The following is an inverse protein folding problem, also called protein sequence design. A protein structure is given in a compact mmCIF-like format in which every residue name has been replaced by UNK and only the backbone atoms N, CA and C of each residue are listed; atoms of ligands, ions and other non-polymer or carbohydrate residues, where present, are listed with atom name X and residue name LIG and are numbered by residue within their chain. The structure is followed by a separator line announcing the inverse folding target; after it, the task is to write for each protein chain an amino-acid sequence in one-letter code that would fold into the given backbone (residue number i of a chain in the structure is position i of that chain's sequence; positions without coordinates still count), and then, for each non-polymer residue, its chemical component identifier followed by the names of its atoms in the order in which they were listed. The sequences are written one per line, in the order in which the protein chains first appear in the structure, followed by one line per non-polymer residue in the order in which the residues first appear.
data_IF_962219015257
#
_entry.id   IF_962219015257
#
_cell.length_a   1.000
_cell.length_b   1.000
_cell.length_c   1.000
_cell.angle_alpha   90.00
_cell.angle_beta   90.00
_cell.angle_gamma   90.00
#
_symmetry.space_group_name_H-M   'P 1'
#
loop_
_entity.id
_entity.type
_entity.pdbx_description
1 polymer ?
#
# COMPACT_ATOMS: atom_id res chain seq x y z
N UNK A 1 -38.16 23.98 24.38
CA UNK A 1 -37.70 22.67 23.28
C UNK A 1 -37.04 23.37 22.10
N UNK A 2 -35.83 23.28 22.13
CA UNK A 2 -34.54 22.99 21.18
C UNK A 2 -35.09 22.79 20.11
N UNK A 3 -35.33 22.88 18.55
CA UNK A 3 -35.29 22.52 17.42
C UNK A 3 -33.93 22.15 17.42
N UNK A 4 -33.67 20.60 17.22
CA UNK A 4 -32.21 20.32 16.88
C UNK A 4 -32.83 20.58 15.07
N UNK A 5 -30.96 21.21 14.58
CA UNK A 5 -30.61 21.51 13.29
C UNK A 5 -30.58 19.98 12.78
N UNK A 6 -32.05 19.94 11.78
CA UNK A 6 -31.80 18.66 10.44
C UNK A 6 -30.45 18.19 10.50
N UNK A 7 -30.49 16.86 10.59
CA UNK A 7 -28.93 16.86 9.87
C UNK A 7 -29.16 15.51 8.95
N UNK A 8 -29.27 15.93 7.28
CA UNK A 8 -29.54 14.86 6.54
C UNK A 8 -29.00 13.54 6.33
N UNK A 9 -27.66 13.69 7.01
CA UNK A 9 -26.84 12.07 7.15
C UNK A 9 -27.22 11.25 8.12
N UNK A 10 -28.10 11.83 8.96
CA UNK A 10 -28.81 10.91 9.83
C UNK A 10 -30.19 10.44 9.43
N UNK A 11 -31.26 11.04 8.74
CA UNK A 11 -32.15 10.24 8.15
C UNK A 11 -31.80 9.61 6.87
N UNK A 12 -32.55 8.02 7.05
CA UNK A 12 -32.06 7.26 6.16
C UNK A 12 -32.84 7.14 4.97
N UNK A 13 -34.09 7.73 5.01
CA UNK A 13 -35.27 8.14 4.06
C UNK A 13 -34.29 9.52 3.17
N UNK A 14 -33.96 10.18 3.61
CA UNK A 14 -33.46 11.58 2.78
C UNK A 14 -31.89 10.85 2.21
N UNK A 15 -31.39 10.36 2.64
CA UNK A 15 -30.37 9.56 2.27
C UNK A 15 -30.27 8.96 1.09
N UNK A 16 -31.40 8.01 1.30
CA UNK A 16 -31.87 6.95 0.59
C UNK A 16 -32.08 7.79 -0.84
N UNK A 17 -33.22 8.96 -1.12
CA UNK A 17 -33.53 9.37 -1.84
C UNK A 17 -32.87 10.51 -2.48
N UNK A 18 -31.85 10.98 -1.90
CA UNK A 18 -30.39 11.72 -2.57
C UNK A 18 -29.55 10.82 -3.51
N UNK A 19 -29.10 9.30 -3.28
CA UNK A 19 -29.02 8.71 -3.64
C UNK A 19 -29.22 8.23 -5.00
N UNK A 20 -30.68 8.02 -4.36
CA UNK A 20 -31.51 7.43 -5.97
C UNK A 20 -31.60 8.58 -6.76
N UNK A 21 -31.98 9.90 -6.52
CA UNK A 21 -31.67 10.97 -7.52
C UNK A 21 -30.15 10.71 -8.33
N UNK A 22 -28.82 11.27 -7.37
CA UNK A 22 -27.66 11.13 -7.86
C UNK A 22 -27.69 9.99 -9.05
N UNK A 23 -27.85 8.74 -8.48
CA UNK A 23 -28.20 7.50 -9.66
C UNK A 23 -28.49 8.11 -11.15
N UNK A 24 -29.76 8.43 -10.81
CA UNK A 24 -30.94 8.59 -12.21
C UNK A 24 -29.95 9.60 -12.59
N UNK A 25 -29.85 11.23 -12.10
CA UNK A 25 -29.00 12.05 -12.74
C UNK A 25 -27.83 11.23 -13.28
N UNK A 26 -27.27 10.94 -12.73
CA UNK A 26 -25.26 10.01 -13.39
C UNK A 26 -25.74 9.24 -14.62
N UNK A 27 -27.06 8.09 -14.94
CA UNK A 27 -27.79 7.16 -15.62
C UNK A 27 -28.20 8.55 -16.70
N UNK A 28 -29.07 9.64 -16.73
CA UNK A 28 -29.61 10.28 -17.79
C UNK A 28 -28.09 11.13 -18.10
N UNK A 29 -27.62 11.98 -17.06
CA UNK A 29 -26.73 12.87 -17.73
C UNK A 29 -25.49 11.97 -18.61
N UNK A 30 -25.11 10.90 -18.48
CA UNK A 30 -24.24 10.17 -19.61
C UNK A 30 -25.02 9.51 -20.94
N UNK A 31 -26.42 10.10 -21.09
CA UNK A 31 -26.77 9.46 -22.28
C UNK A 31 -27.53 11.19 -23.38
N UNK A 32 -27.28 12.30 -22.51
CA UNK A 32 -27.52 13.36 -23.29
C UNK A 32 -26.56 14.12 -23.88
N UNK A 33 -26.76 13.90 -25.25
CA UNK A 33 -25.87 14.28 -26.65
C UNK A 33 -25.16 15.68 -26.32
N UNK A 34 -24.06 15.94 -26.17
CA UNK A 34 -23.19 16.83 -26.40
C UNK A 34 -22.81 17.41 -27.70
N UNK A 35 -22.60 18.40 -28.14
CA UNK A 35 -21.90 19.06 -28.95
C UNK A 35 -20.29 18.32 -29.33
N UNK A 36 -19.70 18.17 -30.48
CA UNK A 36 -18.57 17.96 -30.41
C UNK A 36 -17.22 18.69 -29.52
N UNK A 37 -17.67 20.28 -29.94
CA UNK A 37 -16.44 21.06 -28.81
C UNK A 37 -16.33 20.54 -27.29
N UNK A 38 -17.88 20.46 -27.10
CA UNK A 38 -17.80 20.02 -25.69
C UNK A 38 -17.52 18.36 -24.79
N UNK A 39 -17.69 17.80 -25.86
CA UNK A 39 -17.33 16.51 -25.67
C UNK A 39 -15.70 16.23 -25.51
N UNK A 40 -15.04 16.33 -23.97
CA UNK A 40 -13.66 16.65 -24.37
C UNK A 40 -12.91 14.83 -24.45
N UNK A 41 -13.70 14.12 -25.24
CA UNK A 41 -12.78 12.97 -25.67
C UNK A 41 -12.33 11.91 -24.16
N UNK A 42 -13.12 12.71 -23.37
CA UNK A 42 -12.16 11.75 -22.33
C UNK A 42 -13.35 10.85 -21.43
N UNK A 43 -12.55 9.47 -20.99
CA UNK A 43 -13.22 8.07 -20.32
C UNK A 43 -14.88 8.72 -19.52
N UNK A 44 -14.76 9.74 -19.09
CA UNK A 44 -15.66 10.43 -18.36
C UNK A 44 -16.66 11.27 -18.63
N UNK A 45 -18.43 11.36 -19.11
CA UNK A 45 -18.86 12.35 -19.85
C UNK A 45 -19.13 13.87 -18.63
N UNK A 46 -18.61 14.89 -19.36
CA UNK A 46 -18.51 16.12 -18.71
C UNK A 46 -19.47 16.65 -17.88
N UNK A 47 -20.98 16.38 -17.94
CA UNK A 47 -22.29 16.19 -17.38
C UNK A 47 -22.10 15.39 -15.78
N UNK A 48 -21.70 14.50 -16.49
CA UNK A 48 -21.31 13.52 -15.51
C UNK A 48 -20.44 14.16 -13.61
N UNK A 49 -19.39 14.62 -14.34
CA UNK A 49 -18.41 15.06 -13.51
C UNK A 49 -18.69 16.33 -12.77
N UNK A 50 -19.60 17.39 -13.42
CA UNK A 50 -20.98 18.88 -13.02
C UNK A 50 -21.41 18.14 -12.24
N UNK A 51 -22.34 16.80 -12.04
CA UNK A 51 -23.26 16.11 -11.27
C UNK A 51 -22.77 15.92 -10.09
N UNK A 52 -21.43 15.39 -10.00
CA UNK A 52 -20.36 15.27 -8.77
C UNK A 52 -20.20 16.13 -8.00
N UNK A 53 -19.26 17.35 -8.76
CA UNK A 53 -19.17 18.79 -8.21
C UNK A 53 -20.54 19.53 -7.17
N UNK A 54 -21.61 19.65 -7.79
CA UNK A 54 -22.81 19.94 -7.56
C UNK A 54 -23.63 19.34 -6.34
N UNK A 55 -23.65 17.57 -6.38
CA UNK A 55 -23.72 17.14 -5.00
C UNK A 55 -22.62 17.31 -3.85
N UNK A 56 -21.56 17.54 -4.32
CA UNK A 56 -20.55 17.37 -3.27
C UNK A 56 -20.53 18.91 -2.62
N UNK A 57 -21.03 19.74 -3.50
CA UNK A 57 -21.14 21.19 -2.81
C UNK A 57 -22.05 21.58 -1.86
N UNK A 58 -22.87 20.81 -2.38
CA UNK A 58 -24.67 20.65 -1.67
C UNK A 58 -24.87 19.56 -0.08
N UNK A 59 -23.44 18.81 0.02
CA UNK A 59 -22.83 17.95 0.76
C UNK A 59 -23.22 18.90 2.08
N UNK A 60 -22.71 19.76 2.76
CA UNK A 60 -22.69 20.54 4.12
C UNK A 60 -23.77 21.18 4.28
N UNK A 61 -24.99 21.55 3.38
CA UNK A 61 -26.53 21.70 3.62
C UNK A 61 -26.77 20.97 4.59
N UNK A 62 -27.39 21.86 5.82
CA UNK A 62 -27.83 21.23 6.94
C UNK A 62 -29.36 21.36 6.95
N UNK A 63 -29.75 22.58 6.68
CA UNK A 63 -31.51 22.97 6.51
C UNK A 63 -32.07 22.26 5.83
N UNK A 64 -33.36 21.71 6.75
CA UNK A 64 -34.31 20.83 5.11
C UNK A 64 -34.91 21.76 4.01
N UNK A 65 -35.34 23.44 4.15
CA UNK A 65 -35.39 24.23 3.15
C UNK A 65 -34.52 23.94 2.03
N UNK A 66 -33.24 24.16 2.41
CA UNK A 66 -32.36 24.49 1.28
C UNK A 66 -32.17 23.39 0.67
N UNK A 67 -32.45 22.08 1.58
CA UNK A 67 -31.83 20.66 1.17
C UNK A 67 -33.45 20.08 -0.22
N UNK A 68 -34.97 20.48 0.50
CA UNK A 68 -35.76 20.47 -0.46
C UNK A 68 -35.74 21.08 -1.48
N UNK A 69 -35.29 22.70 -1.57
CA UNK A 69 -35.36 22.95 -2.63
C UNK A 69 -34.24 22.78 -3.77
N UNK A 70 -32.98 22.37 -3.10
CA UNK A 70 -31.74 21.79 -4.08
C UNK A 70 -32.45 20.41 -4.49
N UNK A 71 -33.10 19.25 -3.94
CA UNK A 71 -33.98 18.09 -4.76
C UNK A 71 -34.73 18.35 -5.60
N UNK A 72 -35.41 19.48 -5.21
CA UNK A 72 -36.67 19.50 -6.11
C UNK A 72 -36.31 20.65 -7.41
N UNK A 73 -35.43 20.59 -7.22
CA UNK A 73 -34.38 21.40 -8.28
C UNK A 73 -34.09 20.45 -9.28
N UNK A 74 -33.32 19.45 -8.82
CA UNK A 74 -32.77 18.19 -9.35
C UNK A 74 -34.16 17.14 -10.18
N UNK A 75 -35.59 17.33 -9.78
CA UNK A 75 -36.36 16.54 -10.12
C UNK A 75 -37.21 17.15 -11.06
N UNK A 76 -36.75 19.09 -11.43
CA UNK A 76 -37.68 19.57 -12.45
C UNK A 76 -37.16 19.25 -13.79
N UNK A 77 -38.30 18.63 -14.53
CA UNK A 77 -38.19 18.56 -15.61
C UNK A 77 -37.79 19.80 -16.51
N UNK A 78 -37.11 20.41 -16.71
CA UNK A 78 -36.91 21.46 -17.05
C UNK A 78 -35.96 21.98 -19.04
N UNK A 79 -36.79 22.70 -19.40
CA UNK A 79 -36.04 22.94 -20.75
C UNK A 79 -33.97 23.39 -20.37
N UNK A 80 -33.57 23.41 -19.34
CA UNK A 80 -32.28 24.15 -19.12
C UNK A 80 -31.36 23.56 -19.62
N UNK A 81 -31.59 22.11 -21.00
CA UNK A 81 -30.45 21.79 -21.47
C UNK A 81 -29.50 22.86 -22.33
N UNK A 82 -29.70 23.89 -22.78
CA UNK A 82 -29.00 25.41 -23.30
C UNK A 82 -28.51 25.78 -22.08
N UNK A 83 -29.00 25.87 -20.63
CA UNK A 83 -28.18 26.71 -19.46
C UNK A 83 -26.87 25.59 -19.40
N UNK A 84 -27.04 24.45 -19.53
CA UNK A 84 -25.70 23.49 -19.33
C UNK A 84 -25.14 23.79 -19.96
N UNK A 85 -25.41 23.47 -21.33
CA UNK A 85 -24.57 24.18 -22.32
C UNK A 85 -23.88 25.27 -22.77
N UNK A 86 -24.34 26.31 -21.95
CA UNK A 86 -24.01 27.39 -21.89
C UNK A 86 -22.87 27.83 -20.18
N UNK A 87 -23.04 26.75 -19.53
CA UNK A 87 -22.35 26.59 -18.66
C UNK A 87 -21.12 25.77 -19.06
N UNK A 88 -21.27 25.08 -19.58
CA UNK A 88 -19.91 23.93 -20.31
C UNK A 88 -19.17 24.83 -21.39
N UNK A 89 -19.94 25.20 -21.90
CA UNK A 89 -18.81 26.40 -22.82
C UNK A 89 -18.26 27.93 -22.10
N UNK A 90 -18.73 28.28 -20.84
CA UNK A 90 -18.30 29.34 -20.42
C UNK A 90 -17.41 28.81 -19.35
N UNK A 91 -17.26 27.71 -19.22
CA UNK A 91 -15.97 26.98 -18.43
C UNK A 91 -15.18 26.39 -19.75
N UNK A 92 -15.17 26.08 -20.40
CA UNK A 92 -14.41 26.08 -21.34
C UNK A 92 -13.65 26.81 -22.03
N UNK A 93 -13.90 28.02 -21.89
CA UNK A 93 -13.62 29.32 -22.58
C UNK A 93 -12.81 29.97 -20.83
N UNK A 94 -13.34 29.77 -20.09
CA UNK A 94 -12.07 29.86 -18.82
C UNK A 94 -10.87 28.83 -18.66
N UNK A 95 -11.22 28.14 -18.53
CA UNK A 95 -10.44 26.86 -18.67
C UNK A 95 -9.23 27.51 -19.68
N UNK A 96 -9.85 27.71 -21.14
CA UNK A 96 -8.81 27.68 -22.12
C UNK A 96 -7.94 29.55 -22.01
N UNK A 97 -8.62 30.84 -21.52
CA UNK A 97 -8.43 31.68 -21.08
C UNK A 97 -7.03 31.39 -20.02
N UNK A 98 -7.09 30.53 -19.19
CA UNK A 98 -6.06 30.05 -17.48
C UNK A 98 -5.12 29.33 -18.45
N UNK A 99 -5.28 28.51 -19.89
CA UNK A 99 -4.61 28.33 -20.24
C UNK A 99 -3.22 29.22 -21.26
N UNK A 100 -3.80 29.96 -21.69
CA UNK A 100 -3.32 30.75 -22.48
C UNK A 100 -2.61 31.41 -21.89
N UNK A 101 -3.40 32.17 -20.72
CA UNK A 101 -2.35 32.69 -19.26
C UNK A 101 -1.00 31.73 -18.99
N UNK A 102 -1.66 30.70 -18.21
CA UNK A 102 -0.42 30.10 -17.93
C UNK A 102 -0.01 29.35 -19.57
N UNK A 103 1.26 29.54 -19.39
CA UNK A 103 1.22 28.86 -20.99
C UNK A 103 1.82 27.58 -20.19
N UNK A 104 1.34 26.36 -20.82
CA UNK A 104 1.85 24.76 -20.20
C UNK A 104 2.85 24.73 -19.64
N UNK A 105 3.19 24.71 -18.10
CA UNK A 105 4.12 24.49 -17.40
C UNK A 105 3.99 22.90 -17.36
N UNK A 106 4.62 22.30 -19.20
CA UNK A 106 5.32 21.30 -18.67
C UNK A 106 6.19 21.39 -17.71
N UNK A 107 6.35 20.97 -16.76
CA UNK A 107 7.37 21.46 -15.92
C UNK A 107 8.48 20.64 -16.17
N UNK A 108 9.64 21.77 -16.41
CA UNK A 108 10.50 21.14 -17.31
C UNK A 108 11.07 19.81 -16.89
N UNK A 109 11.32 18.70 -17.77
CA UNK A 109 11.70 17.25 -16.85
C UNK A 109 12.51 17.51 -15.76
N UNK A 110 12.03 16.97 -14.85
CA UNK A 110 12.91 17.69 -13.37
C UNK A 110 14.22 17.43 -13.82
N UNK A 111 15.52 18.44 -13.79
CA UNK A 111 16.37 18.35 -14.52
C UNK A 111 16.66 17.12 -13.61
N UNK A 112 17.66 15.92 -14.27
CA UNK A 112 18.20 14.68 -13.53
C UNK A 112 19.13 15.21 -12.82
N UNK A 113 19.96 16.58 -13.30
CA UNK A 113 21.25 17.00 -13.19
C UNK A 113 21.19 17.37 -11.78
N UNK A 114 20.10 17.94 -10.74
CA UNK A 114 19.67 18.27 -9.79
C UNK A 114 19.89 16.95 -8.55
N UNK A 115 19.79 16.17 -8.74
CA UNK A 115 19.31 15.11 -7.56
C UNK A 115 21.02 14.81 -6.83
N UNK A 116 20.39 15.47 -5.66
CA UNK A 116 21.90 15.07 -4.24
C UNK A 116 22.26 13.52 -5.00
N UNK A 117 23.20 13.12 -4.56
CA UNK A 117 23.43 11.53 -4.71
C UNK A 117 23.22 10.51 -3.09
N UNK A 118 22.99 9.46 -3.76
CA UNK A 118 22.10 8.87 -2.74
C UNK A 118 22.99 8.33 -1.47
N UNK A 119 22.60 8.23 -0.45
CA UNK A 119 23.78 8.48 1.01
C UNK A 119 24.35 7.29 1.04
N UNK A 120 23.76 5.58 0.54
CA UNK A 120 24.38 4.67 0.51
C UNK A 120 24.40 4.42 -1.43
N UNK A 121 25.71 3.61 -1.59
CA UNK A 121 25.37 3.22 -2.97
C UNK A 121 25.41 1.39 -2.48
N UNK A 122 24.95 0.63 -3.38
CA UNK A 122 24.89 -0.99 -3.23
C UNK A 122 25.90 -1.20 -3.97
N UNK A 123 27.09 -2.37 -3.50
CA UNK A 123 28.43 -2.59 -3.97
C UNK A 123 28.60 -4.35 -4.28
N UNK A 124 27.62 -4.86 -3.52
CA UNK A 124 28.17 -6.08 -3.57
C UNK A 124 27.32 -6.35 -5.13
N UNK A 125 27.57 -7.70 -5.65
CA UNK A 125 27.26 -8.45 -6.62
C UNK A 125 25.81 -8.61 -6.38
N UNK A 126 24.86 -8.96 -7.26
CA UNK A 126 23.26 -10.12 -7.56
C UNK A 126 23.64 -11.41 -6.17
N UNK A 127 24.77 -11.72 -6.17
CA UNK A 127 24.50 -13.03 -5.83
C UNK A 127 25.60 -12.93 -4.58
N UNK A 128 26.30 -12.14 -3.81
CA UNK A 128 26.80 -11.51 -2.71
C UNK A 128 25.98 -11.07 -1.84
N UNK A 129 26.76 -11.43 -0.48
CA UNK A 129 25.49 -10.91 0.60
C UNK A 129 25.31 -9.27 0.94
N UNK A 130 24.51 -8.88 0.51
CA UNK A 130 24.35 -7.10 0.36
C UNK A 130 25.20 -6.66 0.98
N UNK A 131 25.71 -5.61 0.49
CA UNK A 131 27.33 -4.97 1.32
C UNK A 131 26.87 -3.07 0.56
N UNK A 132 26.50 -1.95 1.37
CA UNK A 132 26.21 -1.36 1.23
C UNK A 132 27.64 0.21 1.80
N UNK A 133 28.02 0.97 0.78
CA UNK A 133 28.89 1.87 1.02
C UNK A 133 28.32 3.53 1.18
N UNK A 134 29.23 4.02 1.71
CA UNK A 134 28.81 5.70 1.57
C UNK A 134 29.43 5.82 0.43
N UNK A 135 28.55 7.01 -0.53
CA UNK A 135 28.43 7.03 -1.44
C UNK A 135 29.68 8.69 -1.93
N UNK A 136 29.50 8.81 -1.23
CA UNK A 136 30.48 10.45 -0.50
C UNK A 136 31.04 10.97 0.63
N UNK A 137 30.03 10.26 1.48
CA UNK A 137 30.34 10.80 3.13
C UNK A 137 31.66 9.97 3.57
N UNK A 138 32.43 9.92 4.52
CA UNK A 138 32.37 11.42 4.96
C UNK A 138 32.58 12.55 4.26
N UNK A 139 32.56 13.60 3.90
CA UNK A 139 33.06 14.88 3.57
C UNK A 139 34.39 15.50 4.14
N UNK A 140 35.23 15.70 3.18
CA UNK A 140 36.43 16.22 3.99
C UNK A 140 36.59 17.55 4.18
N UNK A 141 37.24 18.45 5.57
CA UNK A 141 36.93 19.47 5.99
C UNK A 141 36.93 20.44 4.97
N UNK A 142 37.72 20.37 3.93
CA UNK A 142 37.61 21.52 3.13
C UNK A 142 36.18 21.71 2.46
N UNK A 143 35.42 21.31 2.69
CA UNK A 143 34.27 21.18 1.47
C UNK A 143 33.04 21.21 2.28
N UNK A 144 32.93 21.67 3.74
CA UNK A 144 31.71 22.55 4.21
C UNK A 144 32.46 23.88 5.33
N UNK A 145 31.49 24.50 5.68
CA UNK A 145 31.66 25.28 6.67
C UNK A 145 31.76 25.08 7.87
N UNK A 146 32.49 25.47 9.04
CA UNK A 146 32.60 25.35 10.01
C UNK A 146 32.46 23.71 11.19
N UNK A 147 32.07 23.61 12.30
CA UNK A 147 32.52 22.95 13.03
C UNK A 147 31.28 21.43 12.13
N UNK A 148 32.05 20.53 12.16
CA UNK A 148 31.76 19.22 11.48
C UNK A 148 30.48 18.86 12.63
N UNK A 149 29.40 18.15 12.61
CA UNK A 149 28.55 18.11 13.18
C UNK A 149 28.32 16.18 13.02
N UNK A 150 28.18 15.88 13.86
CA UNK A 150 28.16 14.38 13.12
C UNK A 150 26.67 13.97 13.28
N UNK A 151 26.24 13.11 12.29
CA UNK A 151 24.82 12.77 12.14
C UNK A 151 24.51 12.10 13.39
N UNK A 152 23.33 12.26 13.36
CA UNK A 152 22.37 11.21 14.49
C UNK A 152 21.62 10.25 13.81
N UNK A 153 22.16 8.83 14.03
CA UNK A 153 21.60 7.57 13.78
C UNK A 153 20.50 8.05 14.40
N UNK A 154 18.92 7.27 13.28
CA UNK A 154 17.99 6.53 13.75
C UNK A 154 16.63 5.43 12.98
N UNK A 155 16.31 5.01 14.25
CA UNK A 155 15.59 3.75 13.64
C UNK A 155 14.00 3.81 13.36
N UNK A 156 13.31 3.62 12.40
CA UNK A 156 12.00 3.20 12.62
C UNK A 156 11.35 2.05 13.51
N UNK A 157 10.50 1.87 14.31
CA UNK A 157 9.94 0.46 14.50
C UNK A 157 10.00 -0.70 13.86
N UNK A 158 10.30 -0.52 12.48
CA UNK A 158 10.23 -1.96 11.60
C UNK A 158 11.74 -1.99 11.46
N UNK A 159 12.48 -1.42 12.23
CA UNK A 159 14.25 -1.52 11.77
C UNK A 159 14.24 -0.75 10.15
N UNK A 160 14.16 0.19 9.82
CA UNK A 160 14.69 0.88 8.48
C UNK A 160 15.43 2.07 9.70
N UNK A 161 16.49 1.45 8.92
CA UNK A 161 18.13 2.87 10.12
C UNK A 161 18.35 3.78 8.55
N UNK A 162 18.07 4.97 9.77
CA UNK A 162 18.34 6.10 8.36
C UNK A 162 19.18 7.08 9.33
N UNK A 163 19.82 8.43 9.00
CA UNK A 163 20.55 9.11 9.25
C UNK A 163 19.79 10.58 9.30
N UNK A 164 19.76 11.45 10.90
CA UNK A 164 18.85 12.81 10.86
C UNK A 164 20.62 13.34 10.79
N UNK A 165 20.05 14.40 9.68
CA UNK A 165 21.38 15.23 9.25
C UNK A 165 20.96 16.83 9.88
N UNK A 166 19.86 17.07 9.91
CA UNK A 166 19.48 18.32 10.85
C UNK A 166 18.02 18.47 11.87
N UNK A 167 17.90 18.84 12.77
CA UNK A 167 16.61 19.05 13.59
C UNK A 167 16.29 20.96 13.17
N UNK A 168 14.63 20.37 12.84
CA UNK A 168 13.84 19.71 13.01
C UNK A 168 13.67 19.01 11.57
N UNK A 169 13.32 17.69 11.40
CA UNK A 169 13.28 17.04 10.30
C UNK A 169 12.29 17.06 9.12
N UNK A 170 13.04 17.66 7.65
CA UNK A 170 12.45 17.48 6.66
C UNK A 170 10.96 16.80 6.48
N UNK A 171 9.70 17.93 6.26
CA UNK A 171 8.89 16.78 6.11
C UNK A 171 9.07 15.54 4.89
N UNK A 172 9.58 16.20 3.70
CA UNK A 172 10.35 15.32 2.72
C UNK A 172 10.80 13.97 3.02
N UNK A 173 11.67 13.87 4.35
CA UNK A 173 11.75 12.98 4.52
C UNK A 173 11.39 12.27 5.63
N UNK A 174 10.95 12.45 6.37
CA UNK A 174 9.47 11.89 7.03
C UNK A 174 8.76 11.54 6.21
N UNK A 175 7.98 11.46 5.10
CA UNK A 175 7.05 11.28 4.35
C UNK A 175 7.82 10.20 3.54
N UNK A 176 8.85 10.49 3.21
CA UNK A 176 9.51 8.95 2.29
C UNK A 176 10.10 8.09 3.32
N UNK A 177 10.26 7.96 4.50
CA UNK A 177 10.35 7.22 5.49
C UNK A 177 9.37 6.37 5.72
N UNK A 178 8.02 7.33 6.48
CA UNK A 178 6.43 6.69 6.39
C UNK A 178 5.75 5.57 5.45
N UNK A 179 6.22 6.60 4.16
CA UNK A 179 6.11 5.68 2.34
C UNK A 179 6.66 4.39 2.69
N UNK A 180 8.18 3.94 2.84
CA UNK A 180 9.16 2.89 2.93
C UNK A 180 8.14 2.22 4.25
N UNK A 181 7.65 1.96 5.14
CA UNK A 181 7.55 1.90 6.29
C UNK A 181 5.85 0.82 5.91
N UNK A 182 5.16 1.91 5.07
CA UNK A 182 3.92 1.56 4.82
C UNK A 182 3.53 0.21 3.97
N UNK A 183 4.66 0.55 2.86
CA UNK A 183 5.22 -0.54 2.16
C UNK A 183 5.41 -2.00 2.80
N UNK A 184 6.14 -1.67 3.71
CA UNK A 184 6.49 -2.92 4.53
C UNK A 184 5.68 -3.63 5.29
N UNK A 185 5.07 -2.82 5.48
CA UNK A 185 3.38 -2.95 6.49
C UNK A 185 2.65 -4.00 5.62
N UNK A 186 2.17 -3.34 4.25
CA UNK A 186 1.79 -3.90 3.16
C UNK A 186 1.78 -5.22 2.75
N UNK A 187 2.78 -5.79 2.91
CA UNK A 187 3.62 -6.66 2.48
C UNK A 187 3.38 -7.62 3.33
N UNK A 188 3.80 -7.47 4.88
CA UNK A 188 3.56 -8.27 5.98
C UNK A 188 1.95 -8.72 5.98
N UNK A 189 1.22 -7.81 5.35
CA UNK A 189 -0.37 -7.69 6.12
C UNK A 189 -0.60 -8.99 4.76
N UNK A 190 0.07 -8.74 3.84
CA UNK A 190 -0.63 -9.42 2.20
C UNK A 190 -0.24 -11.34 2.74
N UNK A 191 1.20 -11.11 3.10
CA UNK A 191 2.05 -12.50 3.43
C UNK A 191 0.67 -13.33 4.55
N UNK A 192 0.47 -12.63 5.75
CA UNK A 192 -0.50 -13.14 7.07
C UNK A 192 -1.90 -13.31 6.09
N UNK A 193 -2.30 -12.71 4.84
CA UNK A 193 -3.94 -12.68 4.37
C UNK A 193 -3.78 -13.76 3.47
N UNK A 194 -2.42 -14.22 3.07
CA UNK A 194 -1.96 -15.35 2.43
C UNK A 194 -2.21 -16.27 3.11
N UNK A 195 -1.68 -16.65 4.00
CA UNK A 195 -1.56 -17.85 4.99
C UNK A 195 -2.46 -18.01 5.42
N UNK A 196 -3.64 -17.29 6.30
CA UNK A 196 -4.79 -16.82 7.05
C UNK A 196 -6.06 -17.59 6.13
N UNK A 197 -6.37 -16.56 5.39
CA UNK A 197 -7.43 -16.15 4.45
C UNK A 197 -7.50 -16.82 3.11
N UNK A 198 -6.29 -17.13 2.54
CA UNK A 198 -6.38 -17.29 1.23
C UNK A 198 -5.72 -18.99 1.01
N UNK A 199 -4.86 -19.04 1.96
CA UNK A 199 -4.65 -20.58 2.19
C UNK A 199 -5.65 -21.74 2.88
N UNK A 200 -7.31 -20.59 3.22
CA UNK A 200 -7.97 -21.62 3.83
C UNK A 200 -9.12 -21.69 3.50
N UNK A 201 -9.01 -20.82 1.90
CA UNK A 201 -9.74 -20.39 0.93
C UNK A 201 -9.91 -21.63 -0.21
N UNK A 202 -8.70 -21.76 -0.31
CA UNK A 202 -7.94 -22.13 -1.38
C UNK A 202 -8.28 -23.69 -1.58
N UNK A 203 -8.21 -24.04 -0.35
CA UNK A 203 -8.37 -26.16 0.86
C UNK A 203 -9.35 -26.05 0.27
N UNK A 204 -10.69 -24.88 0.55
CA UNK A 204 -11.95 -25.35 0.49
C UNK A 204 -12.33 -25.89 -1.42
N UNK A 205 -11.72 -24.63 -2.21
CA UNK A 205 -11.85 -24.93 -3.16
C UNK A 205 -11.36 -26.03 -4.14
N UNK A 206 -10.09 -26.22 -3.51
CA UNK A 206 -9.29 -27.70 -4.26
C UNK A 206 -10.13 -28.74 -4.10
N UNK A 207 -10.96 -28.65 -2.69
CA UNK A 207 -11.49 -30.01 -2.29
C UNK A 207 -13.29 -30.32 -2.75
N UNK A 208 -13.67 -29.02 -3.56
CA UNK A 208 -14.77 -28.99 -4.22
C UNK A 208 -14.50 -29.06 -5.57
N UNK A 209 -13.40 -29.09 -6.20
CA UNK A 209 -12.76 -29.64 -7.78
C UNK A 209 -12.83 -31.14 -7.32
N UNK A 210 -11.80 -31.20 -6.15
CA UNK A 210 -11.67 -33.09 -6.24
C UNK A 210 -13.19 -33.29 -6.34
N UNK A 211 -14.44 -33.02 -5.67
CA UNK A 211 -15.45 -33.59 -5.77
C UNK A 211 -16.35 -33.61 -6.70
N UNK A 212 -16.11 -32.37 -7.68
CA UNK A 212 -16.81 -32.28 -8.90
C UNK A 212 -15.94 -32.95 -10.17
N UNK A 213 -14.85 -33.18 -9.83
CA UNK A 213 -14.32 -33.88 -10.83
C UNK A 213 -14.62 -35.72 -10.48
N UNK A 214 -14.83 -36.37 -9.08
CA UNK A 214 -15.50 -37.59 -8.71
C UNK A 214 -17.05 -37.50 -9.38
N UNK A 215 -17.80 -36.61 -9.36
CA UNK A 215 -19.24 -36.42 -9.32
C UNK A 215 -18.83 -36.50 -11.44
N UNK A 216 -18.50 -35.89 -11.98
CA UNK A 216 -17.95 -36.27 -13.52
C UNK A 216 -17.56 -37.25 -13.42
N UNK A 217 -16.38 -37.97 -13.36
CA UNK A 217 -15.95 -39.33 -13.75
C UNK A 217 -17.04 -40.51 -13.73
N UNK A 218 -18.28 -40.28 -12.46
CA UNK A 218 -19.68 -40.94 -11.84
C UNK A 218 -20.15 -40.91 -13.29
N UNK A 219 -20.50 -39.93 -13.64
CA UNK A 219 -21.57 -39.25 -15.05
C UNK A 219 -20.59 -40.08 -16.09
N UNK A 220 -19.29 -40.73 -16.60
CA UNK A 220 -18.82 -41.02 -17.75
C UNK A 220 -18.51 -39.77 -18.67
N UNK A 221 -18.21 -38.41 -17.74
CA UNK A 221 -17.47 -37.39 -18.50
C UNK A 221 -16.03 -37.71 -18.35
N UNK A 222 -15.16 -37.66 -19.35
CA UNK A 222 -13.56 -37.72 -19.23
C UNK A 222 -13.08 -36.56 -19.40
N UNK A 223 -13.56 -35.71 -20.20
CA UNK A 223 -12.93 -34.53 -20.59
C UNK A 223 -11.88 -34.06 -19.51
N UNK A 224 -10.37 -34.36 -19.34
CA UNK A 224 -9.82 -33.83 -18.53
C UNK A 224 -9.37 -32.47 -19.00
N UNK A 225 -10.34 -31.68 -18.19
CA UNK A 225 -9.56 -30.43 -17.92
C UNK A 225 -8.11 -30.76 -17.75
N UNK A 226 -7.29 -30.62 -17.98
CA UNK A 226 -6.16 -30.66 -18.39
C UNK A 226 -5.40 -29.67 -17.02
N UNK A 227 -5.62 -29.79 -15.97
CA UNK A 227 -4.87 -28.85 -14.77
C UNK A 227 -3.44 -28.48 -15.07
N UNK A 228 -3.29 -26.93 -15.50
CA UNK A 228 -2.09 -26.38 -15.84
C UNK A 228 -0.93 -26.67 -14.82
N UNK A 229 0.28 -27.96 -14.92
CA UNK A 229 0.89 -28.18 -14.26
C UNK A 229 0.81 -27.91 -12.74
N UNK A 230 1.83 -27.90 -11.78
CA UNK A 230 1.96 -27.63 -10.24
C UNK A 230 0.73 -26.05 -10.30
N UNK A 231 0.36 -25.26 -11.30
CA UNK A 231 -0.36 -24.29 -11.15
C UNK A 231 -1.87 -24.43 -10.60
N UNK A 232 -2.19 -25.46 -10.87
CA UNK A 232 -3.40 -26.61 -11.07
C UNK A 232 -4.16 -26.85 -9.95
N UNK A 233 -3.84 -26.48 -8.50
CA UNK A 233 -4.19 -26.58 -7.28
C UNK A 233 -4.21 -24.87 -7.04
N UNK A 234 -5.77 -24.32 -6.45
CA UNK A 234 -5.51 -23.11 -5.95
C UNK A 234 -4.81 -23.08 -4.85
N UNK A 235 -4.34 -24.34 -4.01
CA UNK A 235 -3.80 -24.35 -2.58
C UNK A 235 -2.38 -23.90 -2.90
N UNK A 236 -1.53 -24.88 -3.89
CA UNK A 236 -0.48 -24.48 -4.29
C UNK A 236 0.11 -22.96 -4.81
N UNK A 237 -0.93 -22.36 -5.56
CA UNK A 237 -1.09 -21.18 -5.78
C UNK A 237 -1.10 -20.74 -4.72
N UNK A 238 -1.48 -20.26 -3.54
CA UNK A 238 -1.68 -19.61 -2.35
C UNK A 238 0.03 -19.57 -1.60
N UNK A 239 0.17 -20.85 -1.61
CA UNK A 239 1.42 -21.51 -0.92
C UNK A 239 2.57 -20.85 -1.90
N UNK A 240 2.83 -20.65 -3.30
CA UNK A 240 3.44 -19.65 -3.74
C UNK A 240 3.51 -18.70 -3.09
N UNK A 241 2.07 -17.54 -3.39
CA UNK A 241 1.53 -15.99 -3.56
C UNK A 241 2.38 -15.94 -1.55
N UNK A 242 2.05 -17.22 -0.45
CA UNK A 242 2.98 -16.68 0.45
C UNK A 242 4.45 -17.19 0.91
N UNK A 243 4.87 -17.86 -0.07
CA UNK A 243 6.65 -17.62 0.19
C UNK A 243 6.82 -16.79 -1.02
N UNK A 244 6.20 -16.18 -1.74
CA UNK A 244 6.55 -15.06 -2.39
C UNK A 244 6.94 -13.32 -1.74
N UNK A 245 5.49 -13.45 -0.75
CA UNK A 245 6.24 -12.29 0.27
C UNK A 245 6.79 -12.30 1.08
N UNK A 246 6.85 -13.80 2.11
CA UNK A 246 8.23 -14.23 2.87
C UNK A 246 9.53 -13.96 2.36
N UNK A 247 9.97 -14.17 1.07
CA UNK A 247 11.23 -13.78 0.12
C UNK A 247 11.17 -12.20 0.29
N UNK A 248 9.96 -11.71 0.00
CA UNK A 248 10.25 -10.35 -0.23
C UNK A 248 10.66 -9.08 0.83
N UNK A 249 9.75 -10.29 1.84
CA UNK A 249 10.08 -9.31 3.72
C UNK A 249 11.67 -9.78 3.91
N UNK A 250 11.89 -10.94 3.51
CA UNK A 250 13.40 -11.39 4.52
C UNK A 250 13.86 -10.48 3.18
N UNK A 251 14.26 -10.51 1.85
CA UNK A 251 15.11 -9.38 1.18
C UNK A 251 14.83 -8.08 1.68
N UNK A 252 13.38 -7.31 1.93
CA UNK A 252 13.87 -5.79 3.21
C UNK A 252 14.77 -5.98 3.80
N UNK A 253 14.57 -7.28 4.80
CA UNK A 253 15.23 -7.36 6.16
C UNK A 253 16.12 -7.24 6.18
N UNK A 254 17.38 -8.18 4.85
CA UNK A 254 18.20 -7.98 4.62
C UNK A 254 18.60 -6.39 4.29
N UNK A 255 18.28 -5.93 3.08
CA UNK A 255 18.65 -4.94 3.02
C UNK A 255 18.80 -3.26 3.68
N UNK A 256 17.83 -3.48 4.65
CA UNK A 256 17.56 -2.64 5.54
C UNK A 256 18.54 -3.29 7.35
N UNK A 257 19.39 -4.47 7.24
CA UNK A 257 20.63 -4.61 7.88
C UNK A 257 21.42 -3.83 7.44
N UNK A 258 22.05 -4.80 5.82
CA UNK A 258 22.81 -4.12 5.56
C UNK A 258 23.12 -2.67 5.53
N UNK A 259 21.80 -1.62 5.31
CA UNK A 259 21.85 -0.26 5.65
C UNK A 259 21.98 0.17 6.43
N UNK A 260 21.65 -0.55 7.61
CA UNK A 260 22.31 -0.55 8.99
C UNK A 260 23.54 -0.21 9.36
N UNK A 261 23.89 -1.71 8.98
CA UNK A 261 25.68 -1.62 9.23
C UNK A 261 26.14 -0.66 8.75
N UNK A 262 26.11 -0.12 7.47
CA UNK A 262 26.55 0.48 6.55
C UNK A 262 26.42 2.51 7.11
N UNK A 263 25.45 2.41 7.63
CA UNK A 263 24.89 3.82 8.41
C UNK A 263 25.85 4.16 9.66
N UNK A 264 25.53 3.07 10.48
CA UNK A 264 26.78 3.21 11.86
C UNK A 264 27.83 2.86 11.55
N UNK A 265 28.52 2.96 10.32
CA UNK A 265 29.73 2.70 9.78
C UNK A 265 30.51 4.30 9.31
N UNK A 266 29.39 4.90 9.09
CA UNK A 266 29.63 6.37 8.68
C UNK A 266 29.55 6.81 9.52
N UNK A 267 28.60 6.77 10.75
CA UNK A 267 28.41 7.66 12.03
C UNK A 267 29.50 7.78 12.61
N UNK A 268 29.92 6.20 13.05
CA UNK A 268 31.50 6.18 13.67
C UNK A 268 32.36 6.97 13.05
N UNK A 269 32.84 6.98 11.68
CA UNK A 269 33.59 7.41 10.79
C UNK A 269 33.88 9.02 11.19
N UNK A 270 32.40 9.50 10.85
CA UNK A 270 31.75 11.18 10.76
C UNK A 270 32.31 11.72 12.75
N UNK A 271 31.58 10.81 13.23
CA UNK A 271 32.23 11.14 15.12
C UNK A 271 33.59 10.86 15.44
N UNK A 272 34.76 10.11 14.39
CA UNK A 272 35.92 9.98 14.83
C UNK A 272 36.94 10.99 14.13
N UNK A 273 36.88 11.56 12.79
CA UNK A 273 36.81 12.62 12.17
C UNK A 273 36.83 13.98 12.79
N UNK A 274 35.14 14.07 13.65
CA UNK A 274 34.53 15.50 14.01
C UNK A 274 35.93 15.70 15.29
N UNK A 275 36.27 14.23 16.28
CA UNK A 275 37.05 14.39 17.48
C UNK A 275 38.37 14.80 17.13
N UNK A 276 39.02 14.18 15.76
CA UNK A 276 40.37 14.56 14.90
C UNK A 276 40.43 15.86 14.62
N UNK A 277 39.03 16.82 14.40
CA UNK A 277 39.54 18.25 13.52
C UNK A 277 39.05 18.84 14.52
N UNK A 278 38.77 18.78 15.57
CA UNK A 278 38.29 19.65 17.23
C UNK A 278 39.88 19.57 17.93
N UNK A 279 40.60 18.48 17.99
CA UNK A 279 41.70 18.07 18.94
C UNK A 279 42.87 19.47 17.60
N UNK A 280 42.72 18.89 16.25
CA UNK A 280 43.67 19.91 15.52
C UNK A 280 43.04 21.04 15.69
N UNK A 281 42.06 21.76 15.86
CA UNK A 281 41.56 22.72 16.08
C UNK A 281 41.73 23.50 14.29
N UNK A 282 41.45 23.14 14.04
CA UNK A 282 41.56 23.12 12.09
C UNK A 282 40.17 24.88 11.89
N UNK A 283 41.04 25.43 11.31
CA UNK A 283 40.30 26.83 10.82
C UNK A 283 39.01 26.84 9.99
N UNK A 284 38.26 27.57 10.32
CA UNK A 284 37.01 27.71 9.35
C UNK A 284 37.06 27.90 7.65
N UNK A 285 37.07 26.90 7.42
CA UNK A 285 37.07 27.09 5.59
C UNK A 285 35.84 28.05 5.15
N UNK A 286 36.59 29.14 3.84
CA UNK A 286 35.61 30.11 3.17
C UNK A 286 34.70 29.37 2.54
N UNK A 287 33.57 30.29 2.48
CA UNK A 287 32.14 29.57 2.31
C UNK A 287 32.40 29.25 0.75
N UNK A 288 32.94 30.57 -0.43
CA UNK A 288 33.04 30.07 -1.22
C UNK A 288 34.07 28.42 -1.68
N UNK A 289 35.36 28.79 -0.98
CA UNK A 289 35.94 27.47 -1.24
C UNK A 289 34.91 26.15 -1.18
N UNK A 290 34.83 26.33 0.22
CA UNK A 290 34.21 24.83 0.91
C UNK A 290 33.49 24.64 -0.38
N UNK A 291 32.35 26.14 -0.92
CA UNK A 291 31.44 25.32 -1.80
C UNK A 291 31.62 24.76 -3.37
N UNK A 292 32.96 25.16 -4.09
CA UNK A 292 33.98 24.71 -5.10
C UNK A 292 34.40 23.21 -4.96
N UNK A 293 34.90 23.00 -3.35
CA UNK A 293 35.31 22.03 -3.58
C UNK A 293 34.28 20.93 -3.27
N UNK A 294 33.05 21.44 -2.39
CA UNK A 294 32.03 20.42 -2.47
C UNK A 294 31.19 19.98 -4.19
N UNK A 295 31.19 21.18 -5.27
CA UNK A 295 31.02 20.91 -6.69
C UNK A 295 31.94 20.28 -7.17
N UNK A 296 33.45 20.39 -7.01
CA UNK A 296 34.19 19.19 -7.37
C UNK A 296 33.80 17.61 -7.62
N UNK A 297 33.66 17.27 -6.23
CA UNK A 297 33.69 16.22 -5.24
C UNK A 297 32.11 15.59 -6.08
N UNK A 298 31.17 16.56 -6.41
CA UNK A 298 29.69 16.20 -7.08
C UNK A 298 29.99 15.74 -8.42
N UNK A 299 30.88 16.42 -9.25
CA UNK A 299 31.33 16.80 -10.55
C UNK A 299 31.86 14.64 -10.94
N UNK A 300 32.97 15.13 -9.68
CA UNK A 300 33.70 13.28 -10.16
C UNK A 300 32.68 12.46 -9.37
N UNK A 301 31.73 12.70 -8.89
CA UNK A 301 30.92 11.40 -8.87
C UNK A 301 29.82 11.17 -9.94
N UNK A 302 28.92 12.05 -10.55
CA UNK A 302 28.47 12.48 -11.44
C UNK A 302 29.23 11.67 -12.77
N UNK A 303 31.01 11.90 -12.73
CA UNK A 303 31.25 11.08 -14.41
C UNK A 303 31.34 9.86 -13.81
N UNK A 304 31.73 9.60 -12.25
CA UNK A 304 31.98 7.72 -12.51
C UNK A 304 30.60 6.94 -12.32
N UNK A 305 29.31 8.04 -12.17
CA UNK A 305 27.56 7.38 -11.90
C UNK A 305 27.76 7.26 -13.89
N UNK A 306 28.12 7.96 -14.49
CA UNK A 306 27.81 8.00 -16.18
C UNK A 306 28.53 6.94 -16.79
N UNK A 307 30.01 6.82 -16.32
CA UNK A 307 30.63 5.49 -16.50
C UNK A 307 29.83 4.18 -15.87
N UNK A 308 29.71 4.07 -15.14
CA UNK A 308 28.89 2.81 -14.50
C UNK A 308 27.67 2.40 -15.33
N UNK A 309 27.14 4.01 -15.82
CA UNK A 309 25.39 3.78 -16.07
C UNK A 309 25.92 3.24 -18.08
N UNK A 310 27.55 3.87 -18.77
CA UNK A 310 27.66 3.13 -19.78
C UNK A 310 28.02 1.39 -19.26
N UNK A 311 28.53 1.70 -18.95
CA UNK A 311 29.22 -0.04 -18.72
C UNK A 311 28.15 -0.94 -17.99
N UNK A 312 27.06 -0.78 -17.46
CA UNK A 312 25.76 -1.47 -17.01
C UNK A 312 24.71 -1.60 -18.00
N UNK A 313 25.23 -0.39 -19.32
CA UNK A 313 24.41 -0.78 -20.73
C UNK A 313 25.38 -1.18 -22.12
N UNK A 314 26.81 -1.30 -21.71
CA UNK A 314 27.24 -2.43 -22.91
C UNK A 314 27.32 -3.79 -22.20
N UNK A 315 27.31 -3.99 -20.98
CA UNK A 315 27.53 -5.00 -20.25
C UNK A 315 25.66 -6.34 -20.13
N UNK A 316 25.24 -5.94 -20.94
CA UNK A 316 24.00 -6.08 -21.60
C UNK A 316 22.77 -5.92 -20.92
N UNK A 317 21.29 -6.03 -20.96
CA UNK A 317 20.34 -6.15 -19.78
C UNK A 317 20.59 -7.92 -19.29
N UNK A 318 20.84 -8.23 -18.22
CA UNK A 318 20.39 -9.57 -18.02
C UNK A 318 18.86 -10.23 -18.15
N UNK A 319 18.30 -11.16 -18.85
CA UNK A 319 17.27 -11.70 -19.30
C UNK A 319 16.23 -11.31 -17.83
N UNK A 320 15.13 -11.06 -18.04
CA UNK A 320 14.35 -11.08 -16.82
C UNK A 320 14.23 -12.20 -16.97
N UNK A 321 14.48 -13.46 -15.60
CA UNK A 321 14.18 -14.41 -15.69
C UNK A 321 12.98 -14.30 -14.61
N UNK A 322 11.70 -14.57 -14.95
CA UNK A 322 10.64 -14.38 -13.78
C UNK A 322 10.82 -15.87 -12.79
N UNK A 323 11.16 -14.83 -11.87
CA UNK A 323 11.38 -15.48 -10.28
C UNK A 323 10.67 -16.55 -10.10
N UNK A 324 8.96 -16.57 -10.13
CA UNK A 324 7.57 -17.62 -9.92
C UNK A 324 8.23 -19.14 -10.71
N UNK A 325 8.75 -19.10 -12.17
CA UNK A 325 9.37 -19.99 -12.35
C UNK A 325 10.57 -21.22 -12.70
N UNK A 326 11.19 -19.87 -11.77
CA UNK A 326 12.67 -20.62 -10.74
C UNK A 326 12.31 -21.94 -10.26
N UNK A 327 13.00 -22.97 -10.26
CA UNK A 327 13.35 -24.37 -9.70
C UNK A 327 13.20 -24.63 -8.20
N UNK A 328 14.05 -23.26 -7.59
CA UNK A 328 14.03 -23.50 -6.37
C UNK A 328 13.12 -22.56 -5.69
N UNK A 329 12.00 -22.12 -6.26
CA UNK A 329 10.72 -21.14 -5.54
C UNK A 329 9.74 -22.19 -5.81
N UNK A 330 9.44 -23.27 -6.49
CA UNK A 330 8.34 -23.86 -6.99
C UNK A 330 8.89 -25.54 -5.76
N UNK A 331 10.09 -25.45 -5.84
CA UNK A 331 10.71 -26.50 -3.97
C UNK A 331 10.06 -25.82 -2.52
N UNK A 332 10.60 -24.70 -2.66
CA UNK A 332 10.17 -24.01 -1.36
C UNK A 332 8.36 -23.81 -1.30
N UNK A 333 8.07 -23.42 -2.26
CA UNK A 333 7.14 -23.69 -2.48
C UNK A 333 6.10 -24.72 -1.71
N UNK A 334 6.27 -26.19 -2.99
CA UNK A 334 6.17 -27.43 -2.37
C UNK A 334 6.12 -27.89 -1.33
N UNK A 335 7.42 -27.33 -0.30
CA UNK A 335 7.41 -27.62 0.96
C UNK A 335 7.35 -26.82 1.72
N UNK A 336 6.18 -25.74 1.94
CA UNK A 336 5.56 -24.79 2.61
C UNK A 336 3.64 -25.98 2.18
N UNK A 337 3.60 -26.06 1.59
CA UNK A 337 2.93 -27.18 1.06
C UNK A 337 2.01 -28.18 2.05
N UNK A 338 3.65 -28.89 2.17
CA UNK A 338 3.65 -30.03 2.36
C UNK A 338 3.65 -29.86 3.91
N UNK A 339 4.45 -29.26 4.53
CA UNK A 339 4.38 -28.87 5.91
C UNK A 339 2.89 -28.48 6.44
N UNK A 340 2.29 -27.35 5.45
CA UNK A 340 0.91 -27.03 5.92
C UNK A 340 -0.14 -28.67 6.00
N UNK A 341 -0.15 -29.38 4.94
CA UNK A 341 -0.79 -30.47 4.61
C UNK A 341 -0.17 -31.38 6.15
N UNK A 342 1.44 -31.46 6.45
CA UNK A 342 1.05 -32.39 7.65
C UNK A 342 0.76 -31.69 9.26
N UNK A 343 0.51 -30.47 9.47
CA UNK A 343 -0.17 -29.51 10.61
C UNK A 343 -1.35 -29.90 10.43
N UNK A 344 -1.99 -29.45 9.25
CA UNK A 344 -3.47 -30.25 9.20
C UNK A 344 -3.77 -31.43 9.50
N UNK A 345 -2.88 -32.46 8.92
CA UNK A 345 -3.21 -33.97 9.22
C UNK A 345 -3.04 -34.22 10.83
N UNK A 346 -2.54 -33.78 11.65
CA UNK A 346 -1.98 -33.79 12.83
C UNK A 346 -3.02 -32.73 14.16
N UNK A 347 -3.84 -31.96 13.45
CA UNK A 347 -4.35 -31.37 13.94
C UNK A 347 -6.04 -32.08 13.74
N UNK A 348 -6.30 -32.98 12.90
CA UNK A 348 -7.55 -33.83 12.71
C UNK A 348 -7.07 -34.95 13.54
N UNK A 349 -5.72 -35.66 13.68
CA UNK A 349 -5.84 -36.56 14.22
C UNK A 349 -5.58 -36.58 16.04
N UNK A 350 -5.51 -35.11 16.35
CA UNK A 350 -5.31 -34.65 17.87
C UNK A 350 -7.30 -34.69 18.11
N UNK A 351 -8.01 -34.69 17.59
CA UNK A 351 -9.48 -33.77 17.29
C UNK A 351 -9.87 -35.34 17.55
N UNK A 352 -9.55 -36.01 16.72
CA UNK A 352 -10.23 -37.78 16.85
C UNK A 352 -10.28 -38.48 18.24
N UNK A 353 -8.63 -38.60 18.68
CA UNK A 353 -8.18 -38.70 19.94
C UNK A 353 -8.75 -38.47 21.14
N UNK A 354 -8.80 -36.67 20.62
CA UNK A 354 -10.11 -36.10 21.73
C UNK A 354 -11.38 -36.59 21.95
N UNK A 355 -12.29 -36.96 21.10
CA UNK A 355 -13.57 -37.10 20.52
C UNK A 355 -13.44 -38.99 21.19
N UNK A 356 -12.65 -39.72 20.86
CA UNK A 356 -12.50 -41.01 21.46
C UNK A 356 -11.74 -40.71 22.93
N UNK A 357 -11.45 -39.81 23.97
CA UNK A 357 -10.98 -40.19 25.13
C UNK A 357 -12.15 -39.17 25.35
N UNK A 358 -13.57 -38.75 24.46
CA UNK A 358 -14.77 -37.85 25.26
C UNK A 358 -15.87 -39.09 25.31
N UNK A 359 -15.53 -39.91 25.00
CA UNK A 359 -16.38 -41.03 25.20
C UNK A 359 -17.66 -41.51 26.25
N UNK A 360 -18.49 -41.15 26.56
CA UNK A 360 -19.46 -41.08 27.77
C UNK A 360 -18.74 -41.83 28.65
N UNK A 361 -18.51 -41.82 29.86
CA UNK A 361 -19.07 -42.36 31.09
C UNK A 361 -20.54 -42.12 31.46
N UNK A 362 -21.36 -42.92 30.40
CA UNK A 362 -22.79 -43.02 31.03
C UNK A 362 -22.89 -44.44 30.97
N UNK A 363 -22.76 -45.03 31.71
CA UNK A 363 -23.04 -46.55 32.14
C UNK A 363 -22.70 -46.73 34.01
N UNK A 364 -22.80 -45.27 34.68
CA UNK A 364 -23.18 -45.98 35.80
C UNK A 364 -24.61 -45.78 36.77
N UNK A 365 -25.28 -46.70 37.03
CA UNK A 365 -27.03 -46.46 38.17
C UNK A 365 -27.32 -45.26 37.96
N UNK A 366 -28.18 -45.19 37.01
CA UNK A 366 -28.98 -44.16 37.70
C UNK A 366 -30.01 -45.38 39.02
N UNK A 367 -29.37 -44.46 40.18
CA UNK A 367 -30.38 -44.55 41.54
C UNK A 367 -31.18 -43.00 41.68
N UNK A 368 -31.96 -43.69 41.40
CA UNK A 368 -33.23 -41.69 41.56
C UNK A 368 -33.25 -41.66 42.57
N UNK A 369 -32.87 -40.52 43.04
CA UNK A 369 -33.17 -39.61 44.28
C UNK A 369 -33.91 -38.57 43.77
N UNK A 370 -35.16 -37.97 44.10
CA UNK A 370 -35.72 -36.73 43.90
C UNK A 370 -34.82 -35.47 44.50
N UNK A 371 -34.14 -34.86 43.39
CA UNK A 371 -34.05 -33.36 44.15
C UNK A 371 -34.72 -32.76 43.83
N UNK A 372 -35.01 -31.71 45.23
CA UNK A 372 -36.04 -30.42 45.21
C UNK A 372 -35.77 -29.59 44.25
N UNK A 373 -37.03 -29.04 43.98
CA UNK A 373 -37.32 -27.43 43.07
C UNK A 373 -36.72 -26.49 43.71
N UNK A 374 -36.17 -25.93 43.87
CA UNK A 374 -35.56 -24.73 43.92
C UNK A 374 -36.44 -23.82 42.78
N UNK A 375 -37.12 -22.76 43.54
CA UNK A 375 -37.07 -21.80 43.02
C UNK A 375 -36.74 -20.47 42.92
N UNK A 376 -36.48 -20.41 41.57
CA UNK A 376 -35.51 -19.19 41.31
C UNK A 376 -35.68 -17.09 41.99
N UNK A 377 -35.54 -16.61 41.67
CA UNK A 377 -35.83 -15.45 42.34
C UNK A 377 -35.99 -14.93 41.11
N UNK A 378 -37.15 -14.25 40.98
CA UNK A 378 -37.78 -13.01 40.25
C UNK A 378 -37.20 -11.87 40.29
N UNK A 379 -35.98 -11.75 38.82
CA UNK A 379 -35.88 -10.49 38.40
C UNK A 379 -36.75 -9.69 38.31
N UNK A 380 -37.03 -8.57 39.04
CA UNK A 380 -37.73 -7.44 38.52
C UNK A 380 -36.79 -6.23 37.53
N UNK A 381 -37.09 -6.08 36.62
CA UNK A 381 -36.77 -4.96 35.95
C UNK A 381 -36.79 -3.73 36.39
N UNK A 382 -35.96 -2.98 36.94
CA UNK A 382 -36.25 -1.44 37.00
C UNK A 382 -35.45 -0.96 35.66
N UNK A 383 -36.20 -0.20 35.14
CA UNK A 383 -36.58 0.71 33.90
C UNK A 383 -36.33 1.99 34.46
N UNK A 384 -35.27 2.68 34.65
CA UNK A 384 -35.12 4.03 34.97
C UNK A 384 -35.13 5.01 33.22
N UNK A 385 -35.76 6.24 33.59
CA UNK A 385 -35.91 7.17 32.58
C UNK A 385 -34.93 7.90 32.44
#
# INVERSE_FOLDING_TARGET
MIRQPFIAARDSRHRLAALALYRALLRAGSSVPLPKDLDSGGRRHPIVRLLKKRFAKNSPLTSLRLIYDSMAAGYKDSPEHSEILRHLQERNETAELSRARAPSFKKPPRSKQRRNPPLLTKVSSPEEPLRYETTIRPLPKNAFVGERKAPVPGHTAEHLAFVRMKKPEPRVFSRALGRKTQIFRRDMLAMIDAETKIMSSARAEDGWDTMMNEMLREEGITDRISQDGPLGSYRFSAALSRTWWAYTLEKHKQDWTARGEAVSRLVEQERVLAKREKQSGAEPTDPEVARENLDAILADYRQKEAEREQTRKTAGATEFRDPFTATKWLEEAQKVEDEYLQKSMRKHNNRDDRQAHRRPLRDIGKDEEPVPVRKGPEQKAKIVW
#
